data_IF_134048647585
#
_entry.id   IF_134048647585
#
_cell.length_a   1.000
_cell.length_b   1.000
_cell.length_c   1.000
_cell.angle_alpha   90.00
_cell.angle_beta   90.00
_cell.angle_gamma   90.00
#
_symmetry.space_group_name_H-M   'P 1'
#
loop_
_entity.id
_entity.type
_entity.pdbx_description
1 polymer ?
#
# COMPACT_ATOMS: atom_id res chain seq x y z
N UNK A 1 -8.48 5.70 -11.13
CA UNK A 1 -7.78 6.72 -10.29
C UNK A 1 -7.19 5.94 -9.06
N UNK A 2 -8.05 5.19 -8.00
CA UNK A 2 -7.33 4.34 -6.74
C UNK A 2 -6.66 3.38 -7.32
N UNK A 3 -7.08 2.37 -8.20
CA UNK A 3 -6.29 1.07 -9.04
C UNK A 3 -4.92 2.08 -8.89
N UNK A 4 -5.16 3.11 -10.01
CA UNK A 4 -3.38 3.32 -10.50
C UNK A 4 -2.82 3.95 -8.87
N UNK A 5 -3.25 4.54 -7.74
CA UNK A 5 -2.03 4.30 -6.51
C UNK A 5 -1.82 3.05 -6.09
N UNK A 6 -2.42 2.24 -6.28
CA UNK A 6 -1.78 0.56 -5.64
C UNK A 6 -0.75 0.61 -6.77
N UNK A 7 -1.14 0.65 -8.02
CA UNK A 7 -0.13 -0.09 -8.94
C UNK A 7 1.62 0.54 -9.03
N UNK A 8 1.01 1.90 -8.80
CA UNK A 8 2.69 2.87 -8.65
C UNK A 8 3.14 2.61 -7.51
N UNK A 9 2.52 2.07 -6.62
CA UNK A 9 3.13 1.97 -5.31
C UNK A 9 3.79 0.50 -5.17
N UNK A 10 3.21 -0.42 -6.21
CA UNK A 10 3.69 -1.86 -6.01
C UNK A 10 4.84 -1.63 -7.62
N UNK A 11 4.95 -0.29 -8.27
CA UNK A 11 6.00 -0.27 -9.36
C UNK A 11 7.39 0.73 -8.60
N UNK A 12 7.19 1.39 -7.40
CA UNK A 12 7.85 1.61 -6.39
C UNK A 12 8.60 1.03 -5.77
N UNK A 13 8.18 -0.07 -5.43
CA UNK A 13 8.53 -1.32 -4.23
C UNK A 13 9.43 -1.95 -5.26
N UNK A 14 9.09 -2.10 -6.54
CA UNK A 14 9.73 -2.83 -7.46
C UNK A 14 11.06 -3.14 -7.55
N UNK A 15 12.48 -3.63 -6.67
CA UNK A 15 13.96 -3.57 -6.53
C UNK A 15 14.18 -2.80 -5.71
N UNK A 16 13.39 -2.43 -5.32
CA UNK A 16 13.40 -1.37 -3.72
C UNK A 16 14.43 -2.19 -2.97
N UNK A 17 14.83 -3.39 -2.85
CA UNK A 17 16.22 -4.16 -2.70
C UNK A 17 17.81 -3.68 -2.86
N UNK A 18 17.74 -3.13 -4.06
CA UNK A 18 18.66 -3.38 -5.09
C UNK A 18 19.03 -1.92 -4.90
N UNK A 19 18.31 -1.07 -4.36
CA UNK A 19 18.71 0.53 -4.01
C UNK A 19 19.72 0.81 -2.77
N UNK A 20 20.35 1.73 -2.54
CA UNK A 20 21.28 2.22 -1.48
C UNK A 20 20.23 2.27 -0.37
N UNK A 21 20.58 2.34 1.17
CA UNK A 21 19.54 2.68 2.40
C UNK A 21 19.00 3.93 2.42
N UNK A 22 19.86 4.65 1.84
CA UNK A 22 18.95 6.43 1.74
C UNK A 22 18.20 5.98 1.01
N UNK A 23 18.40 5.76 -0.15
CA UNK A 23 17.39 5.76 -1.71
C UNK A 23 16.17 4.77 -1.33
N UNK A 24 16.21 3.60 -0.40
CA UNK A 24 15.11 3.14 0.24
C UNK A 24 14.68 3.42 1.08
N UNK A 25 14.83 4.73 1.93
CA UNK A 25 14.40 5.66 3.01
C UNK A 25 13.31 6.14 2.00
N UNK A 26 13.66 6.88 1.04
CA UNK A 26 13.19 8.27 0.13
C UNK A 26 12.07 7.39 -0.60
N UNK A 27 12.41 6.45 -0.78
CA UNK A 27 11.21 5.51 -1.69
C UNK A 27 9.99 5.22 -1.10
N UNK A 28 10.39 4.45 0.33
CA UNK A 28 9.25 4.34 1.51
C UNK A 28 8.60 5.74 1.55
N UNK A 29 9.28 6.37 1.78
CA UNK A 29 8.62 7.56 1.98
C UNK A 29 7.72 8.25 0.56
N UNK A 30 8.19 8.20 -0.66
CA UNK A 30 7.14 8.42 -1.54
C UNK A 30 6.10 7.52 -1.58
N UNK A 31 6.09 6.53 -1.04
CA UNK A 31 5.05 5.25 -1.12
C UNK A 31 3.90 6.45 -0.02
N UNK A 32 4.64 6.55 1.20
CA UNK A 32 3.59 6.96 2.14
C UNK A 32 2.76 8.12 1.69
N UNK A 33 3.62 9.18 1.02
CA UNK A 33 2.93 9.74 0.88
C UNK A 33 1.85 9.62 -0.60
N UNK A 34 2.04 8.94 -1.40
CA UNK A 34 1.17 8.07 -2.36
C UNK A 34 -0.03 7.78 -1.73
N UNK A 35 0.00 6.85 -0.77
CA UNK A 35 -0.61 6.14 0.17
C UNK A 35 -1.42 7.23 0.76
N UNK A 36 -1.32 8.23 1.06
CA UNK A 36 -1.73 9.78 1.88
C UNK A 36 -3.27 10.34 1.44
N UNK A 37 -3.01 9.43 -0.35
CA UNK A 37 -3.85 10.49 -0.99
C UNK A 37 -4.99 9.80 -1.23
N UNK A 38 -4.98 8.29 -0.77
CA UNK A 38 -6.05 7.33 -0.45
C UNK A 38 -7.56 7.36 0.07
N UNK A 39 -8.71 7.74 -0.49
CA UNK A 39 -9.58 7.85 0.14
C UNK A 39 -10.32 7.35 1.12
N UNK A 40 -10.28 8.33 2.57
CA UNK A 40 -10.86 7.33 3.16
C UNK A 40 -12.53 7.40 3.27
N UNK A 41 -13.24 5.88 3.37
CA UNK A 41 -14.59 5.11 3.67
C UNK A 41 -15.44 6.25 4.17
N UNK A 42 -16.64 6.67 3.77
CA UNK A 42 -17.87 8.06 4.38
C UNK A 42 -18.15 7.04 5.32
N UNK A 43 -18.55 5.81 4.75
CA UNK A 43 -19.22 4.77 6.33
C UNK A 43 -18.73 3.63 6.46
N UNK A 44 -18.54 3.61 7.54
CA UNK A 44 -17.45 2.15 7.43
C UNK A 44 -18.25 0.74 7.11
N UNK A 45 -19.22 0.37 7.63
CA UNK A 45 -19.86 -0.64 7.34
C UNK A 45 -20.79 -1.34 6.17
N UNK A 46 -20.64 -0.14 5.01
CA UNK A 46 -21.60 -0.20 4.11
C UNK A 46 -21.09 -1.32 3.04
N UNK A 47 -19.71 -1.08 2.95
CA UNK A 47 -19.03 -1.99 1.33
C UNK A 47 -18.13 -1.83 2.26
N UNK A 48 -18.24 -3.12 2.93
CA UNK A 48 -16.89 -4.51 3.14
C UNK A 48 -15.56 -4.28 2.51
N UNK A 49 -15.84 -4.47 1.19
CA UNK A 49 -14.56 -4.09 0.43
C UNK A 49 -13.74 -2.79 0.31
N UNK A 50 -14.86 -2.30 0.32
CA UNK A 50 -13.88 -0.61 0.35
C UNK A 50 -13.30 -0.99 1.20
N UNK A 51 -14.20 -1.38 2.50
CA UNK A 51 -13.52 -0.68 4.02
C UNK A 51 -12.18 -1.69 4.35
N UNK A 52 -12.14 -2.93 3.71
CA UNK A 52 -11.23 -3.82 3.51
C UNK A 52 -9.90 -3.76 2.54
N UNK A 53 -10.07 -2.56 1.57
CA UNK A 53 -8.94 -2.14 0.80
C UNK A 53 -8.52 -0.65 1.58
N UNK A 54 -9.59 0.08 2.43
CA UNK A 54 -8.45 0.90 3.34
C UNK A 54 -8.11 0.50 4.22
N UNK A 55 -8.31 -0.49 4.61
CA UNK A 55 -7.52 -0.90 5.96
C UNK A 55 -6.18 -2.01 5.49
N UNK A 56 -6.14 -2.46 4.52
CA UNK A 56 -4.84 -2.75 3.61
C UNK A 56 -4.12 -1.81 3.10
N UNK A 57 -4.22 -0.53 2.51
CA UNK A 57 -3.43 0.66 2.44
C UNK A 57 -3.06 1.14 3.54
N UNK A 58 -3.50 1.29 4.55
CA UNK A 58 -3.43 1.63 6.05
C UNK A 58 -2.34 0.95 6.66
N UNK A 59 -2.70 0.09 6.53
CA UNK A 59 -1.06 -1.12 6.77
C UNK A 59 0.30 -1.17 6.08
N UNK A 60 -0.18 -0.95 4.90
CA UNK A 60 1.10 -0.71 4.39
C UNK A 60 1.68 0.63 4.25
N UNK A 61 0.96 1.79 4.08
CA UNK A 61 1.43 2.75 4.93
C UNK A 61 1.99 2.94 6.28
N UNK A 62 1.62 2.11 7.19
CA UNK A 62 2.41 1.77 8.36
C UNK A 62 2.84 1.32 8.57
N UNK A 63 3.25 0.17 7.75
CA UNK A 63 4.54 -0.80 7.56
C UNK A 63 6.10 0.39 6.99
N UNK A 64 5.65 1.18 5.78
CA UNK A 64 6.64 2.08 5.75
C UNK A 64 6.94 2.96 6.52
N UNK A 65 6.38 3.52 7.31
CA UNK A 65 6.66 4.74 8.70
C UNK A 65 7.37 3.57 9.51
N UNK A 66 7.04 2.18 9.95
CA UNK A 66 7.98 1.63 11.16
C UNK A 66 9.36 1.32 10.33
N UNK A 67 8.99 1.09 8.98
CA UNK A 67 10.69 0.64 8.68
C UNK A 67 11.67 2.27 8.14
N UNK A 68 11.08 3.71 8.13
CA UNK A 68 11.75 4.42 7.46
C UNK A 68 12.04 4.76 9.20
N UNK A 69 11.52 4.55 9.98
CA UNK A 69 11.92 4.93 11.75
C UNK A 69 12.28 3.84 12.26
N UNK A 70 12.98 2.97 11.54
CA UNK A 70 13.62 1.88 11.82
C UNK A 70 13.43 0.45 13.26
N UNK A 71 12.08 0.89 13.47
CA UNK A 71 11.01 0.02 14.38
C UNK A 71 10.82 -1.28 13.67
N UNK A 72 10.97 -1.49 12.11
CA UNK A 72 10.60 -2.23 11.30
C UNK A 72 12.20 -2.89 10.33
N UNK A 73 12.33 -4.08 10.21
CA UNK A 73 13.04 -4.19 9.21
C UNK A 73 13.00 -4.05 7.88
N UNK A 74 13.74 -4.06 6.76
CA UNK A 74 13.47 -3.70 5.76
C UNK A 74 12.37 -4.30 4.93
N UNK A 75 13.23 -5.56 4.82
CA UNK A 75 12.88 -7.31 4.74
C UNK A 75 11.18 -7.30 5.14
N UNK A 76 11.19 -7.39 6.37
CA UNK A 76 9.65 -7.34 7.48
C UNK A 76 8.62 -6.33 6.87
N UNK A 77 9.27 -5.30 6.43
CA UNK A 77 8.25 -4.08 6.28
C UNK A 77 8.35 -4.35 4.38
N UNK A 78 8.82 -4.70 3.52
CA UNK A 78 8.28 -4.89 2.23
C UNK A 78 7.56 -6.05 2.31
N UNK A 79 7.57 -7.37 2.88
CA UNK A 79 7.37 -8.55 3.08
C UNK A 79 5.24 -8.16 3.71
N UNK A 80 4.93 -7.19 4.08
CA UNK A 80 4.23 -6.55 4.99
C UNK A 80 3.34 -5.37 3.68
N UNK A 81 4.36 -4.73 3.21
CA UNK A 81 3.87 -3.44 2.13
C UNK A 81 3.02 -4.28 0.63
N UNK A 82 4.07 -5.16 0.38
CA UNK A 82 3.69 -6.17 -0.53
C UNK A 82 2.55 -7.01 -1.00
N UNK A 83 1.66 -7.36 0.39
CA UNK A 83 0.95 -8.45 0.66
C UNK A 83 -0.44 -7.51 0.86
N UNK A 84 -0.10 -6.44 1.48
CA UNK A 84 -1.50 -5.22 1.38
C UNK A 84 -1.94 -4.62 0.48
N UNK A 85 -0.92 -4.51 -0.61
CA UNK A 85 -0.72 -4.09 -1.74
C UNK A 85 -1.42 -4.78 -2.65
N UNK A 86 -0.97 -6.37 -2.82
CA UNK A 86 -1.73 -7.16 -3.14
C UNK A 86 -2.99 -7.21 -3.29
N UNK A 87 -3.50 -7.42 -2.08
CA UNK A 87 -4.57 -7.91 -1.67
C UNK A 87 -5.40 -6.50 -1.77
N UNK A 88 -5.28 -5.32 -2.02
CA UNK A 88 -5.65 -4.26 -2.52
C UNK A 88 -6.19 -4.25 -3.53
N UNK A 89 -4.92 -4.80 -4.25
CA UNK A 89 -5.44 -4.88 -5.96
C UNK A 89 -6.60 -5.66 -5.77
N UNK A 90 -6.19 -6.87 -5.44
CA UNK A 90 -7.18 -8.04 -5.97
C UNK A 90 -8.65 -8.02 -5.09
N UNK A 91 -8.99 -7.12 -4.81
CA UNK A 91 -10.43 -6.98 -4.08
C UNK A 91 -10.43 -5.48 -5.48
N UNK A 92 -10.02 -4.66 -5.66
CA UNK A 92 -10.20 -3.70 -6.84
C UNK A 92 -10.50 -4.34 -7.86
N UNK A 93 -9.75 -5.15 -8.26
CA UNK A 93 -10.42 -6.45 -9.44
C UNK A 93 -11.12 -6.85 -9.43
N UNK A 94 -11.74 -7.82 -8.56
CA UNK A 94 -12.95 -8.51 -8.50
C UNK A 94 -14.17 -7.49 -7.78
N UNK A 95 -14.33 -6.36 -7.89
CA UNK A 95 -15.48 -5.62 -7.61
C UNK A 95 -16.06 -5.16 -9.21
N UNK A 96 -14.94 -4.78 -9.76
CA UNK A 96 -14.93 -4.69 -11.51
C UNK A 96 -15.67 -5.80 -12.13
N UNK A 97 -15.50 -7.23 -11.64
CA UNK A 97 -16.13 -8.17 -12.60
C UNK A 97 -17.40 -8.15 -12.10
N UNK A 98 -17.33 -8.10 -10.77
CA UNK A 98 -18.98 -8.01 -10.47
C UNK A 98 -20.42 -6.97 -10.45
N UNK A 99 -19.39 -6.10 -10.95
CA UNK A 99 -20.51 -4.96 -11.91
C UNK A 99 -20.79 -4.96 -13.53
N UNK A 100 -20.41 -6.21 -13.81
CA UNK A 100 -20.36 -6.37 -15.05
C UNK A 100 -21.62 -7.50 -15.36
#
# INVERSE_FOLDING_TARGET
MIKGIITDCLDLLAGIENLKPKEQKGTLQNIIDVLGSYPKPKKELKNKDILACYLFVSNARNACKLSVLEYMSLKEGFNIIHVNLENTLSLLVDELKAVR
#
